data_IF_938070548024
#
_entry.id   IF_938070548024
#
_cell.length_a   1.000
_cell.length_b   1.000
_cell.length_c   1.000
_cell.angle_alpha   90.00
_cell.angle_beta   90.00
_cell.angle_gamma   90.00
#
_symmetry.space_group_name_H-M   'P 1'
#
loop_
_entity.id
_entity.type
_entity.pdbx_description
1 polymer ?
#
# COMPACT_ATOMS: atom_id res chain seq x y z
N UNK A 1 -35.40 21.38 -14.65
CA UNK A 1 -33.92 20.14 -14.04
C UNK A 1 -33.83 19.35 -14.30
N UNK A 2 -32.63 19.40 -14.88
CA UNK A 2 -31.86 17.88 -15.29
C UNK A 2 -31.33 17.39 -13.66
N UNK A 3 -31.60 16.03 -13.23
CA UNK A 3 -30.74 15.54 -12.06
C UNK A 3 -29.41 15.63 -12.66
N UNK A 4 -28.95 16.93 -12.15
CA UNK A 4 -27.09 16.52 -12.50
C UNK A 4 -26.66 15.53 -11.64
N UNK A 5 -26.77 14.16 -12.39
CA UNK A 5 -25.97 13.35 -10.93
C UNK A 5 -24.66 13.35 -11.07
N UNK A 6 -23.77 13.66 -11.19
CA UNK A 6 -22.52 13.89 -11.89
C UNK A 6 -21.70 13.69 -10.75
N UNK A 7 -20.72 12.08 -11.07
CA UNK A 7 -20.05 11.75 -9.90
C UNK A 7 -18.53 12.04 -10.02
N UNK A 8 -17.74 11.72 -9.00
CA UNK A 8 -16.43 11.79 -8.41
C UNK A 8 -15.75 10.68 -8.17
N UNK A 9 -15.17 10.01 -8.66
CA UNK A 9 -14.48 8.95 -8.21
C UNK A 9 -13.61 9.32 -7.36
N UNK A 10 -13.04 9.19 -6.76
CA UNK A 10 -11.92 9.68 -5.31
C UNK A 10 -11.12 8.42 -4.55
N UNK A 11 -9.88 8.27 -5.28
CA UNK A 11 -9.06 7.37 -4.79
C UNK A 11 -8.11 7.74 -3.72
N UNK A 12 -8.39 7.40 -2.14
CA UNK A 12 -7.35 8.49 -1.11
C UNK A 12 -8.59 9.56 -0.32
N UNK A 13 -9.80 9.14 -0.64
CA UNK A 13 -10.72 10.34 0.04
C UNK A 13 -11.11 10.75 1.27
N UNK A 14 -10.43 9.49 2.58
CA UNK A 14 -11.14 8.84 3.68
C UNK A 14 -10.78 10.43 4.45
N UNK A 15 -9.22 11.17 3.77
CA UNK A 15 -8.17 12.14 5.03
C UNK A 15 -7.90 12.96 4.32
N UNK A 16 -7.11 13.97 4.57
CA UNK A 16 -6.57 15.01 4.35
C UNK A 16 -6.78 15.81 3.14
N UNK A 17 -5.89 15.67 1.87
CA UNK A 17 -6.15 16.33 1.00
C UNK A 17 -7.28 16.15 0.21
N UNK A 18 -7.64 14.91 -0.05
CA UNK A 18 -8.42 13.72 -0.46
C UNK A 18 -9.48 14.11 -0.05
N UNK A 19 -10.23 14.37 1.38
CA UNK A 19 -11.02 14.39 2.17
C UNK A 19 -11.77 16.16 1.87
N UNK A 20 -10.56 16.73 2.03
CA UNK A 20 -10.95 18.25 1.25
C UNK A 20 -11.34 18.95 -0.04
N UNK A 21 -10.56 17.91 -0.96
CA UNK A 21 -10.68 18.00 -2.39
C UNK A 21 -12.39 16.91 -2.29
N UNK A 22 -12.59 15.93 -2.24
CA UNK A 22 -13.71 15.25 -1.81
C UNK A 22 -15.14 16.60 -0.97
N UNK A 23 -15.18 17.52 -0.24
CA UNK A 23 -15.90 18.46 0.34
C UNK A 23 -16.16 19.81 -0.71
N UNK A 24 -15.16 19.98 -1.21
CA UNK A 24 -15.14 20.95 -2.47
C UNK A 24 -15.90 20.71 -3.09
N UNK A 25 -15.99 19.39 -4.22
CA UNK A 25 -16.41 18.96 -5.12
C UNK A 25 -18.49 18.60 -4.58
N UNK A 26 -18.43 18.00 -3.71
CA UNK A 26 -19.47 17.92 -2.97
C UNK A 26 -20.46 19.31 -3.01
N UNK A 27 -20.08 20.43 -2.38
CA UNK A 27 -20.15 22.05 -2.44
C UNK A 27 -20.26 22.69 -4.35
N UNK A 28 -19.48 21.62 -5.29
CA UNK A 28 -19.46 22.40 -6.80
C UNK A 28 -21.18 21.08 -6.73
N UNK A 29 -21.85 20.35 -6.39
CA UNK A 29 -23.30 19.45 -6.65
C UNK A 29 -22.88 18.26 -7.22
N UNK A 30 -21.61 17.80 -6.99
CA UNK A 30 -21.13 16.14 -7.39
C UNK A 30 -21.79 15.48 -6.36
N UNK A 31 -21.77 14.06 -6.67
CA UNK A 31 -21.66 12.88 -5.67
C UNK A 31 -20.42 12.34 -5.42
N UNK A 32 -19.73 11.45 -4.83
CA UNK A 32 -18.92 11.05 -4.54
C UNK A 32 -18.38 9.46 -4.41
N UNK A 33 -17.92 8.92 -5.09
CA UNK A 33 -17.67 7.20 -4.76
C UNK A 33 -15.84 7.40 -4.25
N UNK A 34 -16.02 7.07 -2.98
CA UNK A 34 -14.89 7.43 -2.50
C UNK A 34 -14.02 5.90 -1.94
N UNK A 35 -13.23 5.21 -2.55
CA UNK A 35 -12.06 4.38 -2.59
C UNK A 35 -10.70 4.75 -1.19
N UNK A 36 -10.70 4.06 -0.69
CA UNK A 36 -9.92 4.14 0.88
C UNK A 36 -10.39 2.73 1.32
N UNK A 37 -8.94 2.62 2.72
CA UNK A 37 -8.82 1.67 2.71
C UNK A 37 -9.35 1.76 4.31
N UNK A 38 -9.78 3.26 4.23
CA UNK A 38 -10.46 3.86 5.66
C UNK A 38 -11.78 4.19 5.31
N UNK A 39 -12.93 4.54 6.04
CA UNK A 39 -14.16 4.49 5.88
C UNK A 39 -13.89 6.41 6.04
N UNK A 40 -14.18 7.67 5.57
CA UNK A 40 -14.26 8.66 6.06
C UNK A 40 -14.96 8.96 7.45
N UNK A 41 -14.39 10.08 8.72
CA UNK A 41 -14.65 10.09 9.92
C UNK A 41 -16.39 10.48 9.72
N UNK A 42 -17.28 9.86 10.49
CA UNK A 42 -18.59 10.39 10.88
C UNK A 42 -18.87 11.85 10.71
N UNK A 43 -19.80 12.34 10.12
CA UNK A 43 -20.15 14.08 10.23
C UNK A 43 -19.27 14.59 9.39
N UNK A 44 -18.18 14.09 8.63
CA UNK A 44 -17.09 15.05 8.02
C UNK A 44 -17.91 15.79 6.86
N UNK A 45 -18.60 14.16 6.06
CA UNK A 45 -19.20 14.18 4.59
C UNK A 45 -20.84 14.31 4.90
N UNK A 46 -21.56 14.89 3.94
CA UNK A 46 -23.09 14.38 3.49
C UNK A 46 -22.67 12.70 3.35
N UNK A 47 -23.04 12.10 3.77
CA UNK A 47 -23.12 10.56 3.58
C UNK A 47 -24.49 10.14 2.46
N UNK A 48 -25.29 11.09 2.38
CA UNK A 48 -26.18 10.89 1.91
C UNK A 48 -25.72 10.80 0.04
N UNK A 49 -24.75 11.75 -0.42
CA UNK A 49 -24.11 12.33 -1.65
C UNK A 49 -22.42 11.37 -1.79
N UNK A 50 -22.38 10.67 -0.32
CA UNK A 50 -21.26 9.60 -0.78
C UNK A 50 -21.23 8.31 -0.74
N UNK A 51 -20.75 7.47 -1.49
CA UNK A 51 -20.67 5.90 -1.58
C UNK A 51 -19.21 5.05 -1.39
N UNK A 52 -19.26 5.13 0.08
CA UNK A 52 -17.75 4.10 0.22
C UNK A 52 -17.14 2.76 -0.23
N UNK A 53 -16.34 2.59 -1.14
CA UNK A 53 -15.89 1.45 -1.20
C UNK A 53 -14.76 0.73 -0.66
N UNK A 54 -14.47 -0.12 0.21
CA UNK A 54 -13.13 -0.37 0.63
C UNK A 54 -12.38 -0.79 0.14
N UNK A 55 -11.09 -0.22 -0.51
CA UNK A 55 -9.89 -0.78 -1.46
C UNK A 55 -8.26 -0.50 -0.58
N UNK A 56 -8.00 -1.54 -0.95
CA UNK A 56 -6.64 -1.53 -0.34
C UNK A 56 -5.83 -1.68 -1.64
N UNK A 57 -5.16 -0.81 -2.27
CA UNK A 57 -4.29 -0.48 -3.43
C UNK A 57 -2.85 -1.62 -3.27
N UNK A 58 -3.10 -2.29 -2.52
CA UNK A 58 -1.99 -3.54 -1.87
C UNK A 58 -2.77 -4.98 -3.04
N UNK A 59 -4.03 -5.13 -2.44
CA UNK A 59 -4.58 -6.00 -3.02
C UNK A 59 -5.70 -5.72 -3.97
N UNK A 60 -5.24 -5.19 -5.02
CA UNK A 60 -5.61 -4.25 -6.39
C UNK A 60 -7.10 -4.91 -6.96
N UNK A 61 -8.44 -4.32 -6.61
CA UNK A 61 -9.27 -4.54 -7.34
C UNK A 61 -9.77 -4.02 -8.81
N UNK A 62 -9.48 -4.74 -9.39
CA UNK A 62 -9.63 -4.39 -10.93
C UNK A 62 -10.92 -4.57 -11.47
N UNK A 63 -12.09 -5.26 -10.76
CA UNK A 63 -13.32 -5.37 -10.97
C UNK A 63 -13.99 -4.15 -10.33
N UNK A 64 -13.80 -3.97 -8.98
CA UNK A 64 -14.16 -2.70 -8.60
C UNK A 64 -13.92 -1.12 -9.45
N UNK A 65 -12.98 -0.63 -9.92
CA UNK A 65 -12.51 0.71 -10.99
C UNK A 65 -13.24 0.08 -12.48
N UNK A 66 -13.09 -0.81 -12.61
CA UNK A 66 -13.31 -1.58 -14.11
C UNK A 66 -15.20 -0.96 -13.60
N UNK A 67 -15.60 -1.32 -12.85
CA UNK A 67 -17.42 -0.72 -12.96
C UNK A 67 -17.34 0.70 -13.03
N UNK A 68 -16.39 1.50 -12.26
CA UNK A 68 -16.34 2.55 -11.49
C UNK A 68 -16.33 3.40 -13.22
N UNK A 69 -15.37 2.89 -14.16
CA UNK A 69 -14.88 3.50 -15.39
C UNK A 69 -16.31 3.71 -16.33
N UNK A 70 -16.83 2.25 -16.37
CA UNK A 70 -17.70 2.49 -17.37
C UNK A 70 -19.54 2.74 -16.70
N UNK A 71 -18.70 3.48 -15.43
CA UNK A 71 -20.28 4.28 -14.92
C UNK A 71 -20.37 5.86 -15.86
N UNK A 72 -21.06 6.16 -17.03
CA UNK A 72 -21.16 7.55 -17.37
C UNK A 72 -21.32 8.68 -16.70
N UNK A 73 -22.52 8.49 -15.05
CA UNK A 73 -22.49 9.51 -14.54
C UNK A 73 -20.67 9.79 -14.21
N UNK A 74 -20.26 9.51 -13.98
CA UNK A 74 -18.45 9.46 -13.05
C UNK A 74 -18.22 10.80 -14.44
N UNK A 75 -17.59 12.08 -13.98
CA UNK A 75 -17.07 12.80 -14.57
C UNK A 75 -15.58 13.29 -14.23
N UNK A 76 -15.52 12.81 -13.05
CA UNK A 76 -13.95 13.15 -12.40
C UNK A 76 -13.06 12.15 -11.74
N UNK A 77 -12.02 11.63 -11.80
CA UNK A 77 -11.31 10.85 -11.61
C UNK A 77 -9.89 11.72 -10.91
N UNK A 78 -9.80 11.23 -9.61
CA UNK A 78 -8.99 11.92 -8.21
C UNK A 78 -8.47 11.20 -7.84
N UNK A 79 -7.02 11.06 -8.02
CA UNK A 79 -6.08 10.06 -7.42
C UNK A 79 -5.36 10.60 -6.23
N UNK A 80 -5.43 10.50 -4.62
CA UNK A 80 -4.78 11.62 -3.84
C UNK A 80 -4.02 10.29 -2.65
N UNK A 81 -4.18 9.24 -3.15
CA UNK A 81 -3.82 7.93 -2.19
C UNK A 81 -2.49 8.05 -2.54
N UNK A 82 -1.50 8.24 -1.32
CA UNK A 82 -0.17 7.54 -1.23
C UNK A 82 0.45 7.86 0.44
N UNK A 83 1.62 7.01 0.47
CA UNK A 83 2.47 6.86 1.59
C UNK A 83 3.93 7.11 1.41
N UNK A 84 4.45 7.91 2.41
CA UNK A 84 5.83 8.29 2.33
C UNK A 84 6.43 7.88 3.73
N UNK A 85 8.03 7.89 3.49
CA UNK A 85 8.68 8.16 4.78
C UNK A 85 9.80 9.01 4.51
N UNK A 86 10.00 9.77 5.62
CA UNK A 86 11.95 10.48 5.73
C UNK A 86 12.59 9.48 6.92
N UNK A 87 13.41 8.48 5.96
CA UNK A 87 14.25 8.24 6.77
C UNK A 87 15.52 7.87 5.88
N UNK A 88 16.43 7.45 6.12
CA UNK A 88 17.95 7.16 5.42
C UNK A 88 17.72 5.93 5.00
N UNK A 89 17.80 5.78 3.67
CA UNK A 89 17.77 4.39 3.26
C UNK A 89 17.71 3.20 4.07
N UNK A 90 18.89 2.73 4.26
CA UNK A 90 19.71 2.11 5.53
C UNK A 90 18.40 1.11 6.24
N UNK A 91 17.32 2.56 6.36
CA UNK A 91 16.48 2.19 7.46
C UNK A 91 15.28 1.34 7.24
N UNK A 92 14.84 1.23 5.23
CA UNK A 92 14.18 1.07 4.46
C UNK A 92 14.12 -0.29 4.72
N UNK A 93 13.01 -1.16 4.79
CA UNK A 93 12.91 -2.78 4.76
C UNK A 93 12.50 -2.64 3.06
N UNK A 94 12.45 -4.14 2.18
CA UNK A 94 12.42 -4.33 1.13
C UNK A 94 10.70 -4.09 0.70
N UNK A 95 10.18 -4.76 2.08
CA UNK A 95 8.84 -5.24 1.82
C UNK A 95 8.40 -3.53 1.90
N UNK A 96 8.88 -2.74 2.25
CA UNK A 96 8.07 -0.92 2.64
C UNK A 96 8.41 -0.13 1.29
N UNK A 97 9.73 -0.53 0.60
CA UNK A 97 10.08 -0.30 -0.66
C UNK A 97 9.34 -0.53 -1.65
N UNK A 98 8.38 -2.19 -1.52
CA UNK A 98 7.83 -2.71 -2.59
C UNK A 98 5.97 -1.96 -2.29
N UNK A 99 5.86 -1.45 -1.02
CA UNK A 99 4.92 -1.22 -0.33
C UNK A 99 4.61 0.27 -1.10
N UNK A 100 5.28 0.68 -0.52
CA UNK A 100 5.32 2.80 -1.60
C UNK A 100 5.41 2.50 -2.84
N UNK A 101 6.38 1.64 -3.68
CA UNK A 101 5.95 1.51 -4.85
C UNK A 101 4.81 1.28 -5.57
N UNK A 102 4.10 0.24 -4.95
CA UNK A 102 2.64 -0.06 -5.16
C UNK A 102 1.75 0.72 -5.65
N UNK A 103 2.04 1.28 -3.37
CA UNK A 103 0.68 2.37 -3.40
C UNK A 103 0.31 3.60 -4.91
N UNK A 104 2.13 3.67 -4.66
CA UNK A 104 2.22 5.57 -5.38
C UNK A 104 2.32 5.71 -6.53
N UNK A 105 2.61 4.39 -6.95
CA UNK A 105 3.13 4.26 -8.64
C UNK A 105 2.23 3.26 -9.56
N UNK A 106 2.80 2.06 -9.10
CA UNK A 106 2.15 0.85 -10.05
C UNK A 106 0.69 0.98 -9.47
N UNK A 107 -0.19 1.05 -8.49
CA UNK A 107 -1.70 1.28 -8.38
C UNK A 107 -2.14 2.09 -8.85
N UNK A 108 -1.94 3.49 -8.87
CA UNK A 108 -1.80 4.60 -9.92
C UNK A 108 -1.88 4.36 -11.51
N UNK A 109 -0.94 3.98 -11.83
CA UNK A 109 -0.93 3.74 -13.36
C UNK A 109 -1.81 2.48 -13.65
N UNK A 110 -2.39 1.57 -12.51
CA UNK A 110 -3.60 0.35 -13.32
C UNK A 110 -4.65 1.07 -12.82
N UNK A 111 -5.03 1.84 -12.22
CA UNK A 111 -5.94 2.52 -12.20
C UNK A 111 -6.29 3.79 -13.43
N UNK A 112 -5.40 4.87 -14.27
CA UNK A 112 -5.39 5.32 -15.13
C UNK A 112 -5.60 4.28 -16.34
N UNK A 113 -4.80 3.73 -16.07
CA UNK A 113 -5.19 2.56 -17.49
C UNK A 113 -6.74 2.01 -17.22
N UNK A 114 -7.42 1.61 -16.42
CA UNK A 114 -8.81 1.02 -16.40
C UNK A 114 -9.59 2.39 -16.84
N UNK A 115 -9.55 3.51 -16.52
CA UNK A 115 -10.20 5.34 -17.04
C UNK A 115 -9.10 5.24 -18.46
N UNK A 116 -8.79 5.08 -19.10
CA UNK A 116 -7.84 5.61 -19.91
C UNK A 116 -8.52 5.79 -21.42
N UNK A 117 -9.78 4.92 -21.51
CA UNK A 117 -10.65 4.92 -22.96
C UNK A 117 -11.44 5.99 -22.37
N UNK A 118 -12.08 6.46 -20.96
CA UNK A 118 -12.99 8.17 -20.91
C UNK A 118 -11.71 9.29 -20.45
N UNK A 119 -10.05 8.91 -20.82
CA UNK A 119 -9.55 9.78 -20.50
C UNK A 119 -9.05 10.22 -21.90
N UNK A 120 -9.04 9.61 -22.96
CA UNK A 120 -8.98 9.67 -24.42
C UNK A 120 -9.85 9.78 -25.15
N UNK A 121 -11.17 9.72 -24.77
CA UNK A 121 -12.48 10.10 -25.12
C UNK A 121 -12.69 11.58 -25.49
N UNK A 122 -13.96 12.00 -26.15
CA UNK A 122 -13.63 13.42 -27.13
C UNK A 122 -14.72 14.47 -25.60
N UNK A 123 -15.76 13.43 -25.12
CA UNK A 123 -16.37 13.92 -24.16
C UNK A 123 -15.48 14.59 -22.93
N UNK A 124 -16.66 15.43 -22.44
CA UNK A 124 -15.67 16.19 -20.90
C UNK A 124 -14.99 14.94 -20.09
N UNK A 125 -14.08 14.62 -19.56
CA UNK A 125 -13.51 13.87 -18.17
C UNK A 125 -12.23 14.60 -17.97
N UNK A 126 -12.30 14.58 -16.19
CA UNK A 126 -11.46 15.62 -15.63
C UNK A 126 -10.40 14.40 -14.93
N UNK A 127 -9.40 14.44 -14.94
CA UNK A 127 -8.38 14.06 -14.08
C UNK A 127 -6.88 14.28 -13.50
N UNK A 128 -7.15 13.98 -12.51
CA UNK A 128 -5.95 14.56 -11.25
C UNK A 128 -5.40 13.46 -10.57
N UNK A 129 -4.00 14.01 -10.51
CA UNK A 129 -2.67 12.83 -9.31
C UNK A 129 -2.23 13.60 -8.63
N UNK A 130 -2.35 13.33 -7.35
CA UNK A 130 -1.15 13.69 -6.53
C UNK A 130 -0.09 13.03 -6.49
N UNK A 131 0.99 13.71 -7.31
CA UNK A 131 2.29 14.26 -7.17
C UNK A 131 2.96 14.24 -6.48
N UNK A 132 4.19 14.81 -6.36
CA UNK A 132 5.25 15.95 -5.39
C UNK A 132 6.24 16.43 -5.92
N UNK A 133 6.80 17.44 -4.97
CA UNK A 133 7.44 18.21 -5.79
C UNK A 133 8.99 17.30 -5.21
N UNK A 134 9.12 16.21 -4.96
CA UNK A 134 9.93 15.27 -4.47
C UNK A 134 9.90 14.53 -5.62
N UNK A 135 8.98 14.74 -6.58
CA UNK A 135 9.18 13.90 -7.99
C UNK A 135 10.04 14.65 -8.82
N UNK A 136 9.95 16.18 -9.00
CA UNK A 136 10.77 16.92 -10.12
C UNK A 136 12.47 16.88 -9.32
N UNK A 137 12.62 16.44 -8.13
CA UNK A 137 14.07 16.44 -7.63
C UNK A 137 14.59 15.77 -6.34
N UNK A 138 15.60 15.38 -6.12
CA UNK A 138 16.36 14.76 -5.33
C UNK A 138 16.45 14.66 -4.54
N UNK A 139 15.55 13.74 -3.39
CA UNK A 139 15.35 13.96 -1.71
C UNK A 139 15.66 12.57 -0.83
N UNK A 140 17.08 13.25 -0.75
CA UNK A 140 17.63 12.34 0.21
C UNK A 140 17.18 11.97 1.56
N UNK A 141 16.72 11.12 2.36
CA UNK A 141 16.30 10.84 3.06
C UNK A 141 14.57 10.42 3.29
N UNK A 142 14.49 10.80 1.73
CA UNK A 142 13.04 10.33 1.16
C UNK A 142 13.16 9.64 -0.57
N UNK A 143 14.22 8.91 -0.21
CA UNK A 143 14.41 8.38 -2.05
C UNK A 143 13.51 7.86 -2.63
N UNK A 144 12.80 6.15 -1.65
CA UNK A 144 12.14 5.44 -2.12
C UNK A 144 10.92 6.29 -2.82
N UNK A 145 10.37 7.34 -2.05
CA UNK A 145 9.29 8.17 -2.01
C UNK A 145 9.08 9.01 -3.11
N UNK A 146 10.48 9.86 -3.67
CA UNK A 146 11.21 10.58 -4.19
C UNK A 146 10.71 9.40 -5.93
N UNK A 147 11.68 8.75 -5.68
CA UNK A 147 11.71 7.84 -6.84
C UNK A 147 9.94 7.36 -7.02
N UNK A 148 9.30 6.84 -6.24
CA UNK A 148 7.96 6.65 -7.06
C UNK A 148 7.13 7.58 -7.62
N UNK A 149 7.35 9.21 -6.50
CA UNK A 149 6.69 10.45 -7.40
C UNK A 149 7.43 10.84 -8.33
N UNK A 150 8.97 10.43 -8.66
CA UNK A 150 9.24 10.84 -10.24
C UNK A 150 8.55 9.78 -11.49
N UNK A 151 8.29 8.53 -10.79
CA UNK A 151 7.71 7.48 -11.96
C UNK A 151 6.69 8.21 -12.48
N UNK A 152 5.95 8.57 -11.61
CA UNK A 152 4.49 9.23 -11.79
C UNK A 152 4.50 10.30 -12.26
N UNK A 153 4.86 11.47 -12.32
CA UNK A 153 5.07 12.46 -12.64
C UNK A 153 5.55 12.75 -14.43
N UNK A 154 6.31 11.50 -14.65
CA UNK A 154 7.03 11.47 -15.51
C UNK A 154 6.12 10.66 -16.58
N UNK A 155 4.93 9.36 -16.02
CA UNK A 155 4.13 9.08 -16.71
C UNK A 155 3.34 10.05 -16.92
N UNK A 156 2.53 10.59 -15.97
CA UNK A 156 1.47 11.80 -16.82
C UNK A 156 1.98 12.34 -17.83
N UNK A 157 3.12 12.83 -17.33
CA UNK A 157 3.70 13.79 -18.91
C UNK A 157 3.65 13.47 -20.50
N UNK A 158 4.06 11.42 -20.45
CA UNK A 158 4.14 11.31 -21.33
C UNK A 158 2.78 11.01 -21.77
N UNK A 159 1.65 10.55 -20.92
CA UNK A 159 0.61 10.23 -21.40
C UNK A 159 -0.31 11.72 -22.26
N UNK A 160 -0.06 12.60 -21.19
CA UNK A 160 -0.99 14.24 -21.68
C UNK A 160 -0.17 14.42 -22.91
N UNK A 161 0.64 14.26 -23.46
CA UNK A 161 1.26 14.60 -25.04
C UNK A 161 0.56 13.01 -26.10
N UNK A 162 0.91 11.94 -25.31
CA UNK A 162 0.04 10.53 -25.70
C UNK A 162 -1.29 10.83 -26.26
N UNK A 163 -2.15 11.82 -25.58
CA UNK A 163 -3.85 11.85 -25.60
C UNK A 163 -3.84 13.59 -26.58
N UNK A 164 -2.52 14.57 -26.08
CA UNK A 164 -2.85 15.30 -27.43
C UNK A 164 -2.47 15.01 -28.64
N UNK A 165 -1.68 14.07 -29.27
CA UNK A 165 -1.58 13.36 -30.08
C UNK A 165 -2.54 12.31 -30.68
N UNK A 166 -3.21 12.09 -29.64
CA UNK A 166 -4.51 11.66 -30.19
C UNK A 166 -5.79 12.35 -30.86
N UNK A 167 -5.67 13.45 -30.24
CA UNK A 167 -6.56 14.70 -30.79
C UNK A 167 -7.47 15.10 -29.33
N UNK A 168 -7.15 14.17 -28.26
CA UNK A 168 -8.34 14.42 -26.64
C UNK A 168 -7.80 15.81 -25.97
N UNK A 169 -8.82 16.68 -25.82
CA UNK A 169 -8.65 17.78 -25.36
C UNK A 169 -8.67 17.62 -23.73
N UNK A 170 -9.06 16.03 -22.87
CA UNK A 170 -8.83 15.86 -21.51
C UNK A 170 -7.22 15.98 -21.11
N UNK A 171 -7.12 16.03 -20.16
CA UNK A 171 -5.63 16.21 -19.55
C UNK A 171 -5.73 15.54 -18.24
N UNK A 172 -4.49 14.77 -17.84
CA UNK A 172 -4.21 14.35 -16.46
C UNK A 172 -3.34 15.23 -15.69
N UNK A 173 -4.28 16.06 -14.41
CA UNK A 173 -3.41 17.38 -13.69
C UNK A 173 -2.30 16.08 -13.25
N UNK A 174 -0.92 16.68 -13.27
CA UNK A 174 0.14 16.52 -11.84
C UNK A 174 -0.01 18.04 -10.87
N UNK A 175 -0.66 17.48 -9.80
CA UNK A 175 -0.55 18.13 -8.43
C UNK A 175 0.70 17.79 -7.95
N UNK A 176 1.70 18.39 -7.64
CA UNK A 176 2.63 18.42 -7.19
C UNK A 176 3.20 19.11 -6.30
N UNK A 177 2.60 19.00 -4.75
CA UNK A 177 2.86 19.77 -3.44
C UNK A 177 4.07 19.63 -2.97
N UNK A 178 4.67 20.48 -1.88
CA UNK A 178 5.30 20.08 -1.14
C UNK A 178 4.48 19.40 -0.09
N UNK A 179 5.61 19.38 0.91
CA UNK A 179 4.63 19.35 2.03
C UNK A 179 3.92 20.40 3.10
N UNK A 180 2.73 20.00 3.49
CA UNK A 180 1.42 20.53 3.97
C UNK A 180 1.01 20.26 5.22
N UNK A 181 0.30 20.85 6.13
CA UNK A 181 -0.14 20.19 7.44
C UNK A 181 -1.49 19.81 7.10
N UNK A 182 -2.33 19.46 7.79
CA UNK A 182 -3.53 19.11 7.88
C UNK A 182 -3.70 17.92 7.30
N UNK A 183 -2.78 17.21 6.94
CA UNK A 183 -3.29 15.54 6.70
C UNK A 183 -2.50 14.59 7.60
N UNK A 184 -2.84 13.20 7.51
CA UNK A 184 -2.06 12.21 8.24
C UNK A 184 -0.62 11.75 7.66
N UNK A 185 -0.21 11.95 6.38
CA UNK A 185 0.45 11.48 5.69
C UNK A 185 1.78 11.59 6.31
N UNK A 186 2.52 12.34 6.80
CA UNK A 186 3.64 12.17 8.13
C UNK A 186 2.91 12.29 9.38
N UNK A 187 1.87 11.50 10.03
CA UNK A 187 1.35 11.36 11.61
C UNK A 187 0.94 12.65 11.83
N UNK A 188 0.12 13.32 11.23
CA UNK A 188 -0.84 14.61 12.05
C UNK A 188 -2.00 14.35 11.48
N UNK A 189 -2.98 15.29 12.17
CA UNK A 189 -4.13 15.09 11.96
C UNK A 189 -5.03 15.78 11.24
N UNK A 190 -5.86 15.32 10.80
CA UNK A 190 -7.05 15.67 9.82
C UNK A 190 -7.22 17.43 10.26
N UNK A 191 -6.92 18.27 9.16
CA UNK A 191 -7.47 19.87 9.45
C UNK A 191 -8.22 19.75 8.41
N UNK A 192 -9.15 20.11 8.08
CA UNK A 192 -10.05 20.53 6.75
C UNK A 192 -9.78 22.58 6.76
N UNK A 193 -8.94 22.72 7.40
CA UNK A 193 -9.00 24.63 7.32
C UNK A 193 -7.66 24.37 6.87
N UNK A 194 -6.75 23.30 7.34
CA UNK A 194 -5.35 23.99 6.44
C UNK A 194 -5.11 23.45 5.38
N UNK A 195 -6.27 22.54 4.83
CA UNK A 195 -6.40 22.36 3.36
C UNK A 195 -7.41 22.05 2.58
N UNK A 196 -8.15 23.11 2.94
CA UNK A 196 -8.82 24.36 2.08
C UNK A 196 -9.00 25.00 0.80
N UNK A 197 -7.73 25.50 1.03
CA UNK A 197 -7.23 26.49 0.31
C UNK A 197 -6.39 25.63 -0.81
N UNK A 198 -5.73 24.63 -0.29
CA UNK A 198 -4.93 24.25 -1.70
C UNK A 198 -6.07 23.29 -2.14
N UNK A 199 -6.99 22.40 -1.49
CA UNK A 199 -7.77 22.07 -2.24
C UNK A 199 -9.32 22.20 -3.54
N UNK A 200 -9.22 23.74 -2.90
CA UNK A 200 -9.69 25.17 -3.48
C UNK A 200 -8.90 25.28 -5.24
N UNK A 201 -7.58 25.24 -5.15
CA UNK A 201 -7.19 25.52 -6.11
C UNK A 201 -6.66 24.28 -6.88
N UNK A 202 -6.57 23.03 -6.35
CA UNK A 202 -6.76 21.67 -7.36
C UNK A 202 -7.77 21.34 -7.95
N UNK A 203 -8.96 22.05 -7.26
CA UNK A 203 -9.59 22.03 -8.07
C UNK A 203 -10.13 22.71 -9.12
N UNK A 204 -9.81 24.59 -9.12
CA UNK A 204 -9.42 25.36 -10.24
C UNK A 204 -8.32 24.68 -11.47
N UNK A 205 -7.79 24.09 -10.88
CA UNK A 205 -6.63 23.66 -11.97
C UNK A 205 -7.43 22.33 -12.59
N UNK A 206 -7.93 21.48 -11.72
CA UNK A 206 -8.41 20.35 -12.82
C UNK A 206 -9.40 20.47 -13.28
N UNK A 207 -10.20 21.35 -13.23
CA UNK A 207 -11.56 21.82 -14.27
C UNK A 207 -10.70 23.05 -15.71
N UNK A 208 -9.62 23.99 -14.77
CA UNK A 208 -9.10 24.48 -16.52
C UNK A 208 -8.53 23.40 -17.26
N UNK A 209 -8.29 22.21 -16.91
CA UNK A 209 -7.32 21.05 -17.57
C UNK A 209 -5.93 21.19 -17.94
N UNK A 210 -5.36 22.15 -16.79
CA UNK A 210 -4.03 21.80 -16.55
C UNK A 210 -3.07 20.68 -16.41
N UNK A 211 -2.09 21.02 -17.33
CA UNK A 211 -1.36 19.69 -17.08
C UNK A 211 -0.62 19.51 -15.80
N UNK A 212 -0.13 20.96 -15.06
CA UNK A 212 0.39 20.85 -13.99
C UNK A 212 0.10 21.60 -12.86
N UNK A 213 0.36 21.15 -11.71
CA UNK A 213 0.19 22.51 -10.72
C UNK A 213 0.83 22.23 -9.60
N UNK A 214 1.82 22.96 -9.45
CA UNK A 214 2.87 23.14 -8.32
C UNK A 214 2.70 24.60 -7.06
N UNK A 215 1.49 24.11 -6.34
CA UNK A 215 1.56 25.27 -4.90
C UNK A 215 2.43 25.70 -4.93
N UNK A 216 2.52 27.64 -4.52
CA UNK A 216 3.90 28.71 -4.88
C UNK A 216 4.82 28.51 -5.84
N UNK A 217 4.64 28.24 -6.67
CA UNK A 217 5.68 27.76 -7.99
C UNK A 217 6.50 29.13 -8.40
N UNK A 218 5.58 29.87 -8.48
CA UNK A 218 6.52 31.36 -8.92
C UNK A 218 7.51 32.04 -7.56
N UNK A 219 6.69 31.59 -6.43
CA UNK A 219 6.74 32.50 -5.14
C UNK A 219 8.33 31.70 -4.58
N UNK A 220 8.25 30.17 -5.00
CA UNK A 220 9.07 29.26 -4.05
C UNK A 220 9.72 28.57 -5.09
N UNK A 221 9.22 27.46 -6.00
CA UNK A 221 9.65 25.94 -6.19
C UNK A 221 10.42 26.31 -7.84
N UNK A 222 10.15 27.25 -8.40
CA UNK A 222 10.96 27.94 -9.71
C UNK A 222 12.25 27.94 -8.90
N UNK A 223 12.60 29.09 -7.87
CA UNK A 223 14.33 29.26 -7.92
C UNK A 223 14.96 27.82 -7.04
N UNK A 224 13.80 27.13 -6.34
CA UNK A 224 14.12 25.66 -5.86
C UNK A 224 14.49 24.50 -7.13
N UNK A 225 13.70 24.25 -8.05
CA UNK A 225 14.32 23.94 -9.49
C UNK A 225 15.50 24.15 -9.83
N UNK A 226 15.58 25.56 -9.89
CA UNK A 226 16.39 26.73 -10.84
C UNK A 226 18.01 25.58 -9.78
N UNK A 227 18.01 25.83 -8.78
CA UNK A 227 19.26 25.59 -7.93
C UNK A 227 19.59 23.98 -8.09
N UNK A 228 18.40 23.36 -8.00
CA UNK A 228 18.43 21.45 -8.48
C UNK A 228 19.38 21.54 -9.01
N UNK A 229 18.54 22.47 -11.04
CA UNK A 229 18.76 21.93 -12.16
C UNK A 229 20.64 22.41 -12.26
N UNK A 230 21.22 23.27 -11.46
CA UNK A 230 22.31 23.77 -11.41
C UNK A 230 23.29 23.20 -10.51
N UNK A 231 22.74 22.88 -9.43
CA UNK A 231 23.81 21.44 -9.18
C UNK A 231 22.82 20.76 -8.10
N UNK A 232 22.24 19.48 -8.82
CA UNK A 232 21.90 17.83 -7.97
C UNK A 232 22.43 18.02 -6.79
N UNK A 233 23.42 17.83 -6.92
CA UNK A 233 24.64 17.16 -5.79
C UNK A 233 24.65 18.11 -4.52
N UNK A 234 25.30 19.15 -4.90
CA UNK A 234 24.82 20.40 -3.30
C UNK A 234 23.60 20.12 -3.00
N UNK A 235 22.57 20.78 -3.79
CA UNK A 235 20.95 20.76 -3.66
C UNK A 235 20.61 19.87 -2.63
N UNK A 236 21.51 18.38 -2.81
CA UNK A 236 20.90 17.12 -2.13
C UNK A 236 21.29 17.23 -1.39
N UNK A 237 22.81 17.55 -0.71
CA UNK A 237 23.44 17.52 0.61
C UNK A 237 22.77 18.47 2.11
N UNK A 238 22.57 19.96 0.49
CA UNK A 238 21.47 20.57 1.77
C UNK A 238 20.29 20.60 1.74
N UNK A 239 19.58 20.01 1.21
CA UNK A 239 18.22 19.06 1.83
C UNK A 239 18.64 18.51 2.37
N UNK A 240 19.78 17.03 2.50
CA UNK A 240 19.87 16.09 3.57
C UNK A 240 19.92 16.92 4.96
N UNK A 241 20.90 17.89 4.97
CA UNK A 241 21.42 18.42 6.14
C UNK A 241 20.25 18.74 6.98
N UNK A 242 19.30 19.86 6.08
CA UNK A 242 18.05 20.29 6.41
C UNK A 242 16.97 19.71 7.21
N UNK A 243 17.16 17.83 6.73
CA UNK A 243 15.62 17.02 7.17
C UNK A 243 16.15 16.84 8.41
N UNK A 244 17.37 16.34 8.73
CA UNK A 244 18.58 16.20 9.51
C UNK A 244 17.98 17.25 10.99
N UNK A 245 18.40 18.41 10.69
CA UNK A 245 18.73 19.40 11.63
C UNK A 245 17.45 20.00 12.11
N UNK A 246 15.91 19.38 11.16
CA UNK A 246 14.23 20.16 11.87
C UNK A 246 14.33 18.46 12.29
N UNK A 247 14.80 17.88 12.80
CA UNK A 247 14.53 17.09 13.54
C UNK A 247 13.02 15.40 12.87
N UNK A 248 13.17 15.76 11.12
CA UNK A 248 12.14 15.06 10.35
C UNK A 248 12.57 13.96 10.03
N UNK A 249 13.70 13.05 10.51
CA UNK A 249 13.63 11.94 10.32
C UNK A 249 13.63 11.02 11.41
N UNK A 250 13.02 9.67 10.33
CA UNK A 250 12.21 8.75 11.37
C UNK A 250 12.57 7.09 11.23
N UNK A 251 14.17 7.65 11.44
CA UNK A 251 15.28 5.91 11.75
C UNK A 251 15.00 5.10 12.45
N UNK A 252 13.31 5.05 12.51
CA UNK A 252 13.02 3.46 13.33
C UNK A 252 12.45 2.51 12.15
N UNK A 253 12.77 1.34 12.70
CA UNK A 253 12.37 0.21 12.59
C UNK A 253 10.71 0.28 12.33
N UNK A 254 9.88 0.53 11.28
CA UNK A 254 8.81 0.39 10.81
C UNK A 254 7.96 -1.02 11.16
N UNK A 255 8.18 -1.94 10.18
CA UNK A 255 8.13 -3.11 9.25
C UNK A 255 8.20 -3.80 10.67
N UNK A 256 6.52 -4.77 10.52
CA UNK A 256 6.70 -5.74 11.77
C UNK A 256 6.82 -6.74 10.78
N UNK A 257 7.88 -7.62 10.93
CA UNK A 257 8.56 -8.70 10.43
C UNK A 257 7.46 -10.05 11.67
N UNK A 258 6.65 -11.20 10.80
CA UNK A 258 6.28 -12.61 11.46
C UNK A 258 6.65 -13.73 10.57
N UNK A 259 7.11 -14.54 11.48
CA UNK A 259 7.61 -15.48 11.25
C UNK A 259 6.85 -16.87 11.58
N UNK A 260 6.76 -17.67 10.83
CA UNK A 260 6.43 -19.50 11.37
C UNK A 260 6.66 -20.23 10.52
N UNK A 261 6.63 -21.45 11.23
CA UNK A 261 7.23 -22.37 11.00
C UNK A 261 6.09 -23.72 10.72
N UNK A 262 6.37 -24.81 9.68
CA UNK A 262 5.65 -26.09 9.16
C UNK A 262 5.67 -26.89 8.45
N UNK A 263 5.28 -27.99 8.55
CA UNK A 263 5.40 -28.80 7.48
C UNK A 263 4.98 -28.51 6.10
N UNK A 264 3.70 -28.40 6.14
CA UNK A 264 2.75 -27.96 4.70
C UNK A 264 2.54 -29.11 3.90
N UNK A 265 3.11 -30.18 4.59
CA UNK A 265 2.46 -31.60 3.69
C UNK A 265 0.78 -31.87 3.37
N UNK A 266 0.05 -31.95 2.23
CA UNK A 266 -0.95 -32.16 1.72
C UNK A 266 -1.64 -30.72 2.01
N UNK A 267 -0.93 -29.72 1.45
CA UNK A 267 -1.83 -27.86 1.56
C UNK A 267 -3.27 -27.80 1.48
N UNK A 268 -3.39 -27.39 2.01
CA UNK A 268 -5.15 -27.47 2.41
C UNK A 268 -5.45 -26.49 2.94
N UNK A 269 -6.85 -25.80 3.38
CA UNK A 269 -7.70 -24.61 3.78
C UNK A 269 -7.45 -24.24 4.94
N UNK A 270 -6.92 -24.94 6.10
CA UNK A 270 -6.28 -25.45 7.33
C UNK A 270 -5.10 -24.51 7.18
N UNK A 271 -3.91 -24.62 6.41
CA UNK A 271 -2.73 -24.08 5.98
C UNK A 271 -3.08 -22.48 5.49
N UNK A 272 -4.06 -22.19 4.61
CA UNK A 272 -4.54 -21.11 4.04
C UNK A 272 -4.64 -20.19 4.98
N UNK A 273 -5.67 -20.37 5.64
CA UNK A 273 -6.02 -19.71 6.93
C UNK A 273 -4.96 -19.64 8.39
N UNK A 274 -4.18 -20.14 8.28
CA UNK A 274 -3.37 -20.29 9.18
C UNK A 274 -1.67 -18.77 8.33
N UNK A 275 -2.06 -18.71 7.17
CA UNK A 275 -1.13 -17.87 6.45
C UNK A 275 -1.70 -16.74 6.35
N UNK A 276 -3.14 -16.57 6.10
CA UNK A 276 -4.12 -14.95 6.10
C UNK A 276 -4.12 -14.66 7.54
N UNK A 277 -4.09 -15.16 8.26
CA UNK A 277 -4.09 -14.77 9.87
C UNK A 277 -2.77 -14.54 10.34
N UNK A 278 -1.52 -14.91 9.98
CA UNK A 278 -0.47 -14.82 10.02
C UNK A 278 -0.30 -12.98 9.31
N UNK A 279 -0.41 -12.99 8.27
CA UNK A 279 -0.02 -11.67 8.04
C UNK A 279 -0.76 -10.57 7.98
N UNK A 280 -2.28 -10.87 8.32
CA UNK A 280 -2.94 -10.04 8.79
C UNK A 280 -2.23 -9.12 10.26
N UNK A 281 -1.26 -10.05 11.13
CA UNK A 281 -1.02 -9.04 12.02
C UNK A 281 0.89 -8.69 11.85
N UNK A 282 1.15 -8.85 10.59
CA UNK A 282 2.67 -8.37 10.16
C UNK A 282 2.61 -7.84 8.59
N UNK A 283 3.27 -7.08 8.49
CA UNK A 283 3.76 -6.60 7.08
C UNK A 283 4.64 -7.52 6.27
N UNK A 284 5.55 -8.27 7.02
CA UNK A 284 6.07 -9.20 5.76
C UNK A 284 6.23 -10.42 6.80
N UNK A 285 5.85 -11.21 5.91
CA UNK A 285 5.90 -13.19 6.40
C UNK A 285 6.65 -13.78 6.05
N UNK A 286 7.52 -14.37 6.85
CA UNK A 286 8.76 -15.46 6.46
C UNK A 286 8.05 -16.71 7.18
N UNK A 287 8.28 -18.02 6.08
CA UNK A 287 7.63 -18.82 6.49
C UNK A 287 8.51 -20.02 6.39
N UNK A 288 8.80 -20.81 7.25
CA UNK A 288 10.11 -22.25 7.16
C UNK A 288 8.73 -23.17 6.68
N UNK A 289 9.68 -23.75 6.20
CA UNK A 289 9.07 -25.41 5.70
C UNK A 289 9.98 -26.38 6.34
N UNK A 290 9.47 -26.96 6.58
CA UNK A 290 10.38 -28.22 7.28
C UNK A 290 10.72 -29.14 6.19
N UNK A 291 11.69 -30.25 6.58
CA UNK A 291 12.25 -30.46 5.41
C UNK A 291 11.59 -32.04 5.06
N UNK A 292 11.15 -32.67 6.76
CA UNK A 292 10.67 -34.05 6.68
C UNK A 292 9.53 -33.88 8.07
N UNK A 293 8.68 -34.28 7.96
CA UNK A 293 7.51 -34.42 9.52
C UNK A 293 8.22 -35.86 10.38
N UNK A 294 9.17 -36.24 10.25
CA UNK A 294 10.03 -37.69 10.55
C UNK A 294 10.21 -37.29 12.18
N UNK A 295 10.39 -35.82 12.96
CA UNK A 295 10.14 -35.59 14.50
C UNK A 295 8.74 -34.92 14.90
N UNK A 296 8.05 -35.26 14.04
CA UNK A 296 6.50 -35.57 14.54
C UNK A 296 5.72 -37.56 14.73
N UNK A 297 6.70 -38.37 14.00
CA UNK A 297 6.41 -39.87 13.41
C UNK A 297 5.84 -39.90 12.01
N UNK A 298 5.93 -38.66 11.38
CA UNK A 298 5.03 -38.23 9.78
C UNK A 298 5.77 -38.68 8.92
N UNK A 299 5.73 -38.77 7.76
CA UNK A 299 6.30 -38.99 6.89
C UNK A 299 5.58 -38.00 5.77
N UNK A 300 6.43 -37.91 4.88
CA UNK A 300 5.92 -36.35 4.01
C UNK A 300 5.47 -36.94 2.85
N UNK A 301 4.28 -36.64 1.69
CA UNK A 301 3.92 -36.92 0.74
C UNK A 301 4.39 -36.29 -0.51
N UNK A 302 4.74 -34.86 -0.11
CA UNK A 302 5.34 -33.63 -0.95
C UNK A 302 6.33 -34.05 -0.58
N UNK A 303 7.48 -33.91 -1.81
CA UNK A 303 9.13 -33.49 -1.63
C UNK A 303 8.90 -31.97 -1.07
N UNK A 304 9.79 -31.59 -0.40
CA UNK A 304 10.03 -30.15 0.44
C UNK A 304 10.30 -29.33 -0.56
N UNK A 305 10.70 -29.25 -1.69
CA UNK A 305 10.46 -28.18 -2.89
C UNK A 305 9.44 -28.18 -3.47
N UNK A 306 8.36 -28.80 -3.67
CA UNK A 306 7.24 -28.74 -4.32
C UNK A 306 6.48 -27.96 -3.02
N UNK A 307 6.82 -28.93 -1.97
CA UNK A 307 5.68 -27.99 -0.31
C UNK A 307 6.27 -26.51 -0.40
N UNK A 308 7.54 -25.72 -0.48
CA UNK A 308 8.30 -24.70 -0.77
C UNK A 308 7.27 -23.62 -1.70
N UNK A 309 7.15 -24.41 -3.11
CA UNK A 309 6.86 -23.83 -4.29
C UNK A 309 5.41 -23.45 -4.21
N UNK A 310 4.27 -24.38 -3.41
CA UNK A 310 3.07 -24.24 -2.83
C UNK A 310 2.77 -23.53 -2.08
N UNK A 311 3.85 -23.27 -0.93
CA UNK A 311 3.89 -21.79 0.14
C UNK A 311 4.19 -20.34 -0.50
N UNK A 312 5.28 -20.43 -1.44
CA UNK A 312 5.44 -19.44 -2.00
C UNK A 312 4.24 -18.51 -2.93
N UNK A 313 3.57 -19.25 -3.48
CA UNK A 313 2.43 -18.96 -4.53
C UNK A 313 1.82 -18.53 -3.76
N UNK A 314 1.15 -18.75 -2.87
CA UNK A 314 0.43 -18.37 -1.24
C UNK A 314 0.19 -16.87 -1.65
N UNK A 315 -0.46 -15.67 -1.65
CA UNK A 315 -0.66 -14.55 -2.12
C UNK A 315 0.12 -13.81 -0.35
N UNK A 316 -0.48 -14.76 0.53
CA UNK A 316 -0.08 -14.31 2.00
C UNK A 316 1.35 -14.47 2.58
N UNK A 317 2.35 -14.53 1.67
CA UNK A 317 3.54 -15.33 1.67
C UNK A 317 4.83 -14.47 1.53
N UNK A 318 5.30 -13.54 1.97
CA UNK A 318 6.19 -12.94 1.39
C UNK A 318 8.08 -13.31 1.32
N UNK A 319 8.40 -14.50 1.91
CA UNK A 319 9.32 -15.37 1.64
C UNK A 319 9.39 -16.40 2.29
N UNK A 320 9.79 -17.49 1.08
CA UNK A 320 9.89 -19.23 1.77
C UNK A 320 11.32 -19.40 2.09
N UNK A 321 11.17 -19.49 3.00
CA UNK A 321 12.69 -20.35 3.83
C UNK A 321 12.92 -22.14 4.27
N UNK A 322 13.88 -22.46 4.65
CA UNK A 322 14.08 -23.81 5.13
C UNK A 322 13.81 -23.73 6.23
N UNK A 323 13.35 -24.41 6.96
CA UNK A 323 12.67 -24.45 8.73
C UNK A 323 13.96 -24.74 9.52
N UNK A 324 14.74 -23.96 10.48
CA UNK A 324 15.77 -24.66 11.15
C UNK A 324 14.69 -25.78 12.10
N UNK A 325 15.43 -26.12 13.16
CA UNK A 325 15.15 -27.20 13.86
C UNK A 325 14.64 -26.64 15.13
N UNK A 326 14.86 -24.97 15.52
CA UNK A 326 14.18 -24.84 16.46
C UNK A 326 13.97 -23.16 15.76
N UNK A 327 12.71 -22.31 16.27
CA UNK A 327 11.97 -21.39 16.05
C UNK A 327 13.14 -20.02 16.62
N UNK A 328 13.88 -20.29 17.83
CA UNK A 328 14.78 -19.68 17.95
C UNK A 328 16.05 -19.46 17.63
N UNK A 329 16.38 -20.33 16.77
CA UNK A 329 17.66 -20.40 15.56
C UNK A 329 17.51 -19.29 14.42
N UNK A 330 15.83 -19.68 14.30
CA UNK A 330 15.84 -18.43 12.89
C UNK A 330 15.36 -17.42 13.17
N UNK A 331 15.31 -17.51 14.61
CA UNK A 331 15.16 -15.48 15.09
C UNK A 331 16.53 -15.27 14.84
N UNK A 332 17.59 -15.99 15.22
CA UNK A 332 19.20 -15.40 14.63
C UNK A 332 19.23 -14.86 13.15
N UNK A 333 18.85 -15.39 12.55
CA UNK A 333 19.04 -15.37 10.85
C UNK A 333 17.66 -14.14 10.62
N UNK A 334 16.65 -14.43 11.10
CA UNK A 334 15.70 -13.47 10.99
C UNK A 334 14.87 -12.50 10.88
N UNK A 335 15.59 -12.17 12.31
CA UNK A 335 15.30 -11.28 13.72
C UNK A 335 13.80 -10.48 13.20
N UNK A 336 12.76 -11.73 13.32
CA UNK A 336 11.06 -11.38 13.57
C UNK A 336 10.76 -10.90 14.51
N UNK A 337 9.99 -10.28 14.42
CA UNK A 337 8.82 -9.45 15.50
C UNK A 337 7.73 -10.06 16.35
N UNK A 338 7.20 -11.13 15.36
CA UNK A 338 6.25 -11.90 15.47
C UNK A 338 6.34 -13.40 15.63
N UNK A 339 6.51 -14.36 16.13
CA UNK A 339 6.35 -15.85 16.10
C UNK A 339 4.76 -16.51 16.31
N UNK A 340 4.14 -16.65 15.35
CA UNK A 340 3.23 -17.44 14.88
C UNK A 340 3.08 -18.92 15.11
N UNK A 341 2.02 -19.47 15.99
CA UNK A 341 2.52 -20.60 16.39
C UNK A 341 0.70 -21.16 16.45
N UNK A 342 0.18 -22.62 16.21
CA UNK A 342 -1.00 -23.62 16.78
C UNK A 342 -1.16 -22.93 18.35
N UNK A 343 -2.21 -22.78 19.05
CA UNK A 343 -2.45 -23.16 20.19
C UNK A 343 -2.42 -24.22 21.24
N UNK A 344 -1.97 -25.40 20.32
CA UNK A 344 -1.78 -26.70 20.98
C UNK A 344 -0.30 -26.66 21.57
N UNK A 345 0.70 -25.88 21.19
CA UNK A 345 1.81 -25.93 21.61
C UNK A 345 1.62 -24.99 22.98
N UNK A 346 0.86 -23.75 23.33
CA UNK A 346 1.16 -23.23 24.38
C UNK A 346 0.90 -24.02 25.62
N UNK A 347 2.22 -23.68 26.31
CA UNK A 347 2.27 -24.13 27.45
C UNK A 347 2.72 -25.53 27.51
N UNK A 348 3.53 -25.91 26.48
CA UNK A 348 4.61 -26.75 26.46
C UNK A 348 5.54 -26.69 26.74
N UNK A 349 6.82 -27.86 27.23
CA UNK A 349 8.24 -26.78 27.84
C UNK A 349 8.58 -26.04 26.34
N UNK A 350 8.79 -26.93 25.23
CA UNK A 350 9.52 -25.77 24.24
C UNK A 350 9.35 -24.58 24.37
N UNK A 351 7.60 -24.32 24.37
CA UNK A 351 7.33 -23.31 23.75
C UNK A 351 7.26 -21.92 25.56
N UNK A 352 7.41 -22.60 26.95
CA UNK A 352 7.91 -22.28 27.83
C UNK A 352 9.40 -21.01 27.78
N UNK A 353 10.39 -22.34 27.30
CA UNK A 353 11.60 -21.72 27.17
C UNK A 353 11.89 -20.61 25.76
N UNK A 354 11.08 -20.66 24.81
CA UNK A 354 10.75 -19.62 23.87
C UNK A 354 9.82 -18.66 23.93
N UNK A 355 9.30 -18.39 25.40
CA UNK A 355 8.63 -17.40 26.29
C UNK A 355 9.89 -16.35 26.98
N UNK A 356 10.67 -17.42 27.83
CA UNK A 356 11.86 -16.91 28.53
C UNK A 356 12.83 -16.33 27.58
N UNK A 357 13.24 -17.15 26.39
CA UNK A 357 14.25 -16.89 25.62
C UNK A 357 13.86 -16.03 24.69
N UNK A 358 12.37 -15.09 24.25
CA UNK A 358 12.06 -14.18 23.50
C UNK A 358 11.67 -12.83 24.29
N UNK A 359 11.88 -12.76 26.00
CA UNK A 359 11.52 -11.94 26.62
C UNK A 359 12.57 -10.50 26.92
N UNK A 360 13.44 -10.67 26.61
CA UNK A 360 14.62 -9.41 26.07
C UNK A 360 14.73 -8.79 24.96
N UNK A 361 14.08 -9.64 24.01
CA UNK A 361 14.06 -9.49 22.83
C UNK A 361 13.07 -9.42 21.74
N UNK A 362 11.84 -8.57 22.20
CA UNK A 362 10.99 -8.18 22.22
C UNK A 362 10.27 -8.56 20.84
N UNK A 363 10.50 -9.97 20.71
CA UNK A 363 9.42 -10.82 20.28
C UNK A 363 8.50 -11.25 20.30
N UNK A 364 6.94 -11.22 20.20
CA UNK A 364 5.76 -11.52 20.03
C UNK A 364 5.36 -13.05 20.14
N UNK A 365 4.98 -14.08 20.85
CA UNK A 365 4.64 -15.09 20.60
C UNK A 365 3.13 -15.37 20.72
N UNK A 366 2.64 -15.32 19.37
CA UNK A 366 0.99 -15.37 18.97
C UNK A 366 0.32 -16.93 18.51
N UNK A 367 -0.82 -17.10 19.30
CA UNK A 367 -1.30 -18.56 19.29
C UNK A 367 -2.35 -18.18 19.02
N UNK A 368 -2.81 -19.34 17.59
CA UNK A 368 -3.81 -18.86 17.02
C UNK A 368 -4.85 -20.07 17.35
N UNK A 369 -5.75 -19.52 17.33
CA UNK A 369 -7.37 -21.09 17.47
C UNK A 369 -7.16 -21.95 16.51
N UNK A 370 -7.36 -23.79 16.56
CA UNK A 370 -6.85 -24.38 16.18
C UNK A 370 -7.86 -24.28 15.41
N UNK A 371 -8.08 -24.25 13.74
CA UNK A 371 -9.36 -24.51 12.53
C UNK A 371 -10.14 -25.59 12.82
N UNK A 372 -10.96 -25.64 12.74
CA UNK A 372 -12.15 -27.22 12.48
C UNK A 372 -12.13 -27.57 11.69
N UNK A 373 -11.33 -27.63 10.40
CA UNK A 373 -11.36 -27.46 9.20
C UNK A 373 -10.36 -28.61 8.57
N UNK A 374 -10.80 -29.32 7.46
CA UNK A 374 -9.55 -30.20 6.86
C UNK A 374 -8.32 -29.72 7.64
N UNK A 375 -8.05 -31.63 7.80
CA UNK A 375 -6.22 -31.70 8.22
C UNK A 375 -5.66 -32.24 7.42
N UNK A 376 -4.26 -32.53 7.37
CA UNK A 376 -3.53 -33.38 7.26
C UNK A 376 -3.85 -34.95 7.10
N UNK A 377 -4.44 -35.08 8.71
CA UNK A 377 -4.23 -36.10 9.41
C UNK A 377 -5.55 -36.46 8.91
N UNK A 378 -6.72 -35.85 8.75
CA UNK A 378 -7.91 -36.41 7.87
C UNK A 378 -8.03 -37.10 6.22
N UNK A 379 -6.95 -35.86 5.59
CA UNK A 379 -6.82 -36.43 4.17
C UNK A 379 -5.56 -37.87 4.18
N UNK A 380 -4.94 -37.68 5.46
CA UNK A 380 -4.10 -38.96 5.30
C UNK A 380 -4.73 -40.29 5.36
N UNK A 381 -5.64 -40.61 6.22
CA UNK A 381 -6.53 -41.52 6.90
C UNK A 381 -7.37 -41.59 5.62
N UNK A 382 -8.25 -40.78 5.13
CA UNK A 382 -9.02 -40.78 4.07
C UNK A 382 -8.21 -41.42 2.74
N UNK A 383 -6.84 -41.40 2.28
CA UNK A 383 -6.03 -41.86 1.39
C UNK A 383 -5.70 -43.52 1.68
N UNK A 384 -4.90 -43.70 3.04
CA UNK A 384 -5.24 -45.11 3.70
C UNK A 384 -6.01 -45.99 3.64
N UNK A 385 -7.11 -45.46 4.36
CA UNK A 385 -8.59 -46.12 4.53
C UNK A 385 -8.98 -46.49 2.41
N UNK A 386 -8.77 -46.07 2.01
CA UNK A 386 -8.96 -46.33 0.27
C UNK A 386 -8.08 -47.38 -0.17
N UNK A 387 -6.66 -47.24 0.29
CA UNK A 387 -6.00 -48.11 -0.15
C UNK A 387 -5.69 -49.57 -0.08
N UNK A 388 -6.46 -49.94 1.16
CA UNK A 388 -7.31 -50.88 1.76
C UNK A 388 -8.04 -52.05 1.59
N UNK A 389 -8.58 -51.19 0.62
CA UNK A 389 -9.77 -51.76 -0.32
C UNK A 389 -9.61 -52.07 -1.76
#
# INVERSE_FOLDING_TARGET
MENNNKKVVLIGGSNGIGLAIGKKLLDCGYTLEICDCLPPEEGVLDMEKVKYHHSDLLDFDEELYTNLAHDKDVEILMITAGIGRIADFQFHHIAEIEKILTVDTVSTIKILRVFYERILAKENFYAGVMGSISGWLSSPSASVYAAAKAAVVRFIESVNIELEAYGSTNRILDVSPASFKGSRFYGGKNDLTETAVLADDIVKHLFARDVRFIPNYEKTFKGVLERYHNDPHEYGLHSYQYKKESGRLDNKKRVKIGYLSGTFDLFHVGHLNLLKRAKQQCDYLIVGVHDSGAWKGKETFIPLEERKTIVGACKYVDKVVDSCREDADAWDLWHYDRLFVGSDYKGTERFKRYEEYFKDKGVEIVYFPYTKSTSSTQIRNAITNKAGK
#
